data_IF_397142111399
#
_entry.id   IF_397142111399
#
_cell.length_a   1.000
_cell.length_b   1.000
_cell.length_c   1.000
_cell.angle_alpha   90.00
_cell.angle_beta   90.00
_cell.angle_gamma   90.00
#
_symmetry.space_group_name_H-M   'P 1'
#
loop_
_entity.id
_entity.type
_entity.pdbx_description
1 polymer ?
#
# COMPACT_ATOMS: atom_id res chain seq x y z
N UNK A 1 7.10 -2.82 -19.74
CA UNK A 1 6.73 -3.51 -21.19
C UNK A 1 7.79 -2.44 -22.43
N UNK A 2 8.55 -3.89 -22.87
CA UNK A 2 9.77 -2.97 -23.71
C UNK A 2 9.82 -4.12 -24.90
N UNK A 3 8.59 -5.42 -24.96
CA UNK A 3 8.71 -5.87 -26.09
C UNK A 3 7.31 -5.44 -26.88
N UNK A 4 7.56 -5.48 -28.46
CA UNK A 4 6.36 -5.20 -29.02
C UNK A 4 5.31 -5.55 -28.79
N UNK A 5 5.25 -7.01 -28.83
CA UNK A 5 3.67 -7.95 -27.98
C UNK A 5 3.07 -7.25 -26.85
N UNK A 6 4.33 -7.00 -26.15
CA UNK A 6 3.09 -6.10 -24.54
C UNK A 6 2.92 -4.36 -24.69
N UNK A 7 3.65 -4.15 -26.07
CA UNK A 7 2.96 -2.82 -25.88
C UNK A 7 2.28 -2.55 -26.95
N UNK A 8 1.59 -3.49 -27.69
CA UNK A 8 0.58 -4.03 -28.87
C UNK A 8 -0.57 -3.86 -27.83
N UNK A 9 -0.27 -5.41 -26.88
CA UNK A 9 -1.59 -5.78 -25.88
C UNK A 9 -1.68 -4.99 -24.82
N UNK A 10 -0.73 -4.03 -24.10
CA UNK A 10 -1.15 -3.59 -22.94
C UNK A 10 -1.12 -4.17 -22.13
N UNK A 11 -0.32 -5.61 -21.86
CA UNK A 11 -0.49 -6.50 -20.61
C UNK A 11 0.84 -7.12 -20.41
N UNK A 12 1.59 -7.03 -19.53
CA UNK A 12 2.97 -7.81 -19.15
C UNK A 12 2.80 -9.00 -19.57
N UNK A 13 4.05 -9.58 -19.88
CA UNK A 13 4.09 -11.18 -20.42
C UNK A 13 5.26 -11.54 -19.99
N UNK A 14 6.37 -11.14 -19.70
CA UNK A 14 7.29 -11.39 -19.23
C UNK A 14 7.62 -10.51 -17.70
N UNK A 15 8.34 -11.00 -17.11
CA UNK A 15 8.81 -10.78 -15.63
C UNK A 15 10.14 -9.87 -16.13
N UNK A 16 9.99 -8.67 -15.37
CA UNK A 16 11.21 -7.21 -15.73
C UNK A 16 11.84 -7.30 -14.79
N UNK A 17 13.25 -7.15 -14.30
CA UNK A 17 13.87 -6.98 -13.13
C UNK A 17 14.76 -5.34 -13.65
N UNK A 18 14.52 -4.80 -12.30
CA UNK A 18 15.39 -3.25 -12.86
C UNK A 18 16.12 -3.32 -11.07
N UNK A 19 16.85 -2.06 -10.77
CA UNK A 19 17.87 -1.91 -9.68
C UNK A 19 17.51 -0.35 -9.84
N UNK A 20 16.86 -0.27 -8.14
CA UNK A 20 16.76 1.53 -8.06
C UNK A 20 17.46 1.43 -6.73
N UNK A 21 18.05 3.30 -6.38
CA UNK A 21 18.40 3.61 -5.35
C UNK A 21 17.21 4.76 -5.26
N UNK A 22 16.85 4.63 -3.17
CA UNK A 22 15.58 5.61 -2.55
C UNK A 22 16.38 5.98 -1.19
N UNK A 23 15.87 7.11 -1.21
CA UNK A 23 16.49 8.04 0.04
C UNK A 23 14.96 8.22 0.82
N UNK A 24 13.90 8.06 0.17
CA UNK A 24 12.86 8.78 0.30
C UNK A 24 12.34 9.62 -0.05
N UNK A 25 10.97 10.14 -0.31
CA UNK A 25 10.71 11.67 -0.79
C UNK A 25 11.61 13.07 -0.18
N UNK A 26 11.23 12.78 0.80
CA UNK A 26 12.24 14.02 1.57
C UNK A 26 13.52 13.66 1.96
N UNK A 27 13.52 12.87 1.23
CA UNK A 27 15.52 12.51 1.50
C UNK A 27 16.40 11.87 3.10
N UNK A 28 15.05 11.40 3.85
CA UNK A 28 15.10 11.32 5.28
C UNK A 28 15.55 10.00 5.53
N UNK A 29 16.42 9.14 4.38
CA UNK A 29 16.82 7.73 4.93
C UNK A 29 18.15 7.75 4.04
N UNK A 30 19.09 7.11 4.47
CA UNK A 30 20.19 6.60 3.53
C UNK A 30 19.56 5.96 2.36
N UNK A 31 20.51 6.16 1.06
CA UNK A 31 20.17 5.45 -0.11
C UNK A 31 20.39 3.40 -0.26
N UNK A 32 18.41 3.16 0.12
CA UNK A 32 18.42 1.31 -0.44
C UNK A 32 18.41 1.25 -0.99
N UNK A 33 18.74 0.51 -1.53
CA UNK A 33 19.41 -0.09 -2.81
C UNK A 33 17.84 -1.49 -2.78
N UNK A 34 17.08 -1.19 -3.86
CA UNK A 34 15.67 -2.05 -4.24
C UNK A 34 15.87 -2.72 -5.96
N UNK A 35 15.78 -3.55 -5.73
CA UNK A 35 15.46 -4.46 -6.70
C UNK A 35 14.04 -4.99 -7.16
N UNK A 36 13.57 -4.40 -8.18
CA UNK A 36 12.28 -4.55 -8.51
C UNK A 36 11.97 -5.86 -9.37
N UNK A 37 11.21 -6.43 -9.59
CA UNK A 37 10.33 -7.26 -10.61
C UNK A 37 9.38 -7.11 -10.77
N UNK A 38 8.67 -6.72 -11.71
CA UNK A 38 7.72 -6.36 -11.76
C UNK A 38 6.89 -7.47 -12.82
N UNK A 39 5.91 -7.98 -12.33
CA UNK A 39 5.22 -9.35 -12.91
C UNK A 39 3.83 -9.45 -13.61
N UNK A 40 3.78 -10.23 -14.78
CA UNK A 40 2.51 -10.40 -15.07
C UNK A 40 0.85 -10.34 -14.14
N UNK A 41 0.21 -9.64 -14.61
CA UNK A 41 -1.09 -9.65 -13.76
C UNK A 41 -2.11 -10.44 -14.08
N UNK A 42 -1.74 -11.14 -15.29
CA UNK A 42 -3.01 -11.84 -16.04
C UNK A 42 -2.82 -13.48 -15.70
N UNK A 43 -3.91 -14.09 -15.90
CA UNK A 43 -3.68 -15.78 -15.01
C UNK A 43 -2.96 -16.79 -16.18
N UNK A 44 -2.87 -16.39 -17.58
CA UNK A 44 -2.00 -17.25 -18.22
C UNK A 44 -0.39 -17.14 -17.72
N UNK A 45 -0.02 -16.18 -17.12
CA UNK A 45 1.49 -15.86 -16.58
C UNK A 45 1.74 -16.12 -15.28
N UNK A 46 0.75 -17.09 -14.63
CA UNK A 46 1.13 -17.47 -13.23
C UNK A 46 2.05 -17.89 -13.11
N UNK A 47 2.88 -18.58 -13.77
CA UNK A 47 4.13 -19.38 -13.75
C UNK A 47 5.22 -18.39 -13.23
N UNK A 48 5.34 -17.28 -14.02
CA UNK A 48 5.70 -16.24 -14.06
C UNK A 48 6.10 -15.93 -12.45
N UNK A 49 4.57 -15.28 -12.34
CA UNK A 49 4.28 -14.89 -10.82
C UNK A 49 4.99 -16.05 -9.81
N UNK A 50 4.61 -17.24 -9.99
CA UNK A 50 5.18 -18.18 -8.76
C UNK A 50 6.07 -18.02 -8.69
N UNK A 51 7.48 -17.66 -9.65
CA UNK A 51 8.81 -18.04 -9.87
C UNK A 51 9.56 -16.59 -9.12
N UNK A 52 9.07 -15.74 -9.57
CA UNK A 52 9.13 -14.50 -8.31
C UNK A 52 8.85 -14.34 -7.17
N UNK A 53 8.00 -14.76 -7.00
CA UNK A 53 7.47 -14.82 -5.23
C UNK A 53 8.58 -16.20 -4.69
N UNK A 54 8.97 -16.47 -5.11
CA UNK A 54 10.17 -17.80 -4.76
C UNK A 54 11.27 -16.96 -4.31
N UNK A 55 12.11 -15.61 -5.38
CA UNK A 55 12.71 -15.17 -4.68
C UNK A 55 12.90 -13.91 -4.24
N UNK A 56 11.43 -13.10 -4.01
CA UNK A 56 11.67 -11.60 -3.66
C UNK A 56 10.99 -11.90 -1.93
N UNK A 57 11.93 -11.11 -1.25
CA UNK A 57 12.21 -10.68 0.30
C UNK A 57 10.59 -10.08 0.15
N UNK A 58 9.39 -9.25 -0.23
CA UNK A 58 8.33 -9.19 -0.40
C UNK A 58 7.97 -8.75 -1.35
N UNK A 59 7.08 -8.30 -1.40
CA UNK A 59 5.71 -7.72 -2.54
C UNK A 59 4.52 -6.33 -2.44
N UNK A 60 4.79 -5.80 -3.16
CA UNK A 60 3.58 -4.75 -3.54
C UNK A 60 2.71 -5.51 -4.20
N UNK A 61 1.53 -5.22 -3.66
CA UNK A 61 -0.12 -6.03 -4.15
C UNK A 61 -1.14 -5.05 -4.47
N UNK A 62 -1.30 -4.91 -6.24
CA UNK A 62 -1.59 -3.92 -6.39
C UNK A 62 -3.45 -3.99 -6.68
N UNK A 63 -4.17 -2.96 -6.33
CA UNK A 63 -5.74 -3.45 -6.25
C UNK A 63 -6.05 -2.19 -7.43
N UNK A 64 -7.34 -2.32 -7.83
CA UNK A 64 -7.50 -1.20 -8.63
C UNK A 64 -9.22 -0.84 -7.76
N UNK A 65 -8.92 0.85 -7.34
CA UNK A 65 -9.87 1.47 -6.49
C UNK A 65 -11.24 1.22 -7.02
N UNK A 66 -11.79 0.81 -8.33
CA UNK A 66 -12.90 0.63 -9.25
C UNK A 66 -12.80 -0.75 -8.70
N UNK A 67 -11.87 -1.83 -9.31
CA UNK A 67 -12.48 -3.21 -9.32
C UNK A 67 -11.97 -4.15 -8.27
N UNK A 68 -11.75 -3.42 -7.49
CA UNK A 68 -11.22 -3.82 -6.13
C UNK A 68 -10.77 -5.44 -6.02
N UNK A 69 -10.68 -6.29 -5.50
CA UNK A 69 -10.40 -8.08 -5.23
C UNK A 69 -11.08 -8.43 -6.23
N UNK A 70 -10.36 -9.13 -7.92
CA UNK A 70 -10.45 -9.83 -8.42
C UNK A 70 -9.94 -11.44 -8.42
N UNK A 71 -10.56 -12.14 -8.80
CA UNK A 71 -10.54 -13.86 -8.73
C UNK A 71 -8.72 -13.97 -9.44
N UNK A 72 -8.41 -13.47 -10.64
CA UNK A 72 -6.75 -13.05 -10.20
C UNK A 72 -6.04 -12.58 -9.27
N UNK A 73 -6.72 -11.40 -8.68
CA UNK A 73 -5.93 -10.82 -7.17
C UNK A 73 -5.49 -12.50 -6.31
N UNK A 74 -7.01 -13.06 -5.86
CA UNK A 74 -6.83 -14.05 -4.80
C UNK A 74 -5.72 -15.35 -5.47
N UNK A 75 -5.99 -15.65 -6.81
CA UNK A 75 -4.60 -16.52 -7.30
C UNK A 75 -3.19 -16.32 -6.59
N UNK A 76 -2.76 -14.63 -6.96
CA UNK A 76 -1.83 -14.33 -6.62
C UNK A 76 -1.77 -14.31 -5.33
N UNK A 77 -2.61 -13.97 -4.36
CA UNK A 77 -2.45 -13.95 -2.63
C UNK A 77 -2.56 -15.76 -2.44
N UNK A 78 -2.71 -16.33 -2.90
CA UNK A 78 -2.64 -17.62 -2.59
C UNK A 78 -1.03 -18.33 -2.63
N UNK A 79 -0.52 -17.66 -3.87
CA UNK A 79 0.18 -18.25 -4.10
C UNK A 79 1.81 -17.02 -3.38
N UNK A 80 1.14 -16.06 -3.20
CA UNK A 80 2.72 -15.29 -1.91
C UNK A 80 2.18 -15.92 -0.32
N UNK A 81 0.80 -16.51 0.22
CA UNK A 81 1.10 -17.01 1.35
C UNK A 81 1.95 -18.33 1.06
N UNK A 82 1.54 -19.12 -0.19
CA UNK A 82 2.41 -20.64 -0.07
C UNK A 82 3.68 -20.05 0.21
N UNK A 83 4.07 -19.18 -0.02
CA UNK A 83 5.90 -18.78 -0.25
C UNK A 83 6.11 -18.00 1.33
N UNK A 84 4.90 -17.72 2.11
CA UNK A 84 5.28 -16.80 3.09
C UNK A 84 5.87 -15.34 2.75
N UNK A 85 5.59 -15.19 1.61
CA UNK A 85 6.55 -13.81 1.05
C UNK A 85 5.39 -12.61 1.92
N UNK A 86 5.79 -11.55 2.79
CA UNK A 86 5.23 -10.46 3.35
C UNK A 86 4.92 -9.08 2.54
N UNK A 87 4.11 -8.50 2.86
CA UNK A 87 3.15 -7.84 1.44
C UNK A 87 2.98 -6.56 1.85
N UNK A 88 2.73 -5.57 1.17
CA UNK A 88 1.81 -4.44 1.28
C UNK A 88 0.60 -4.04 0.56
N UNK A 89 -0.43 -3.70 0.23
CA UNK A 89 -1.26 -3.61 -0.62
C UNK A 89 -1.12 -1.94 -1.14
N UNK A 90 -1.48 -1.58 -2.38
CA UNK A 90 -1.52 -0.80 -2.84
C UNK A 90 -2.88 -0.43 -3.50
N UNK A 91 -3.72 0.57 -3.23
CA UNK A 91 -4.96 0.79 -3.91
C UNK A 91 -4.66 1.60 -5.04
N UNK A 92 -4.52 1.43 -6.44
CA UNK A 92 -4.28 2.36 -7.41
C UNK A 92 -5.39 2.63 -8.07
N UNK A 93 -5.46 3.90 -9.27
CA UNK A 93 -6.64 4.14 -10.24
C UNK A 93 -7.61 5.11 -9.13
N UNK A 94 -7.33 5.89 -8.33
CA UNK A 94 -8.31 6.62 -7.31
C UNK A 94 -8.90 7.60 -8.35
N UNK A 95 -8.40 7.98 -9.00
CA UNK A 95 -8.72 9.37 -9.90
C UNK A 95 -10.15 8.96 -10.75
N UNK A 96 -10.18 7.46 -11.05
CA UNK A 96 -11.46 7.35 -11.63
C UNK A 96 -12.83 6.80 -11.19
N UNK A 97 -13.77 7.29 -12.50
CA UNK A 97 -15.35 7.12 -11.67
C UNK A 97 -15.21 5.53 -11.08
N UNK A 98 -15.83 5.95 -9.65
CA UNK A 98 -16.72 4.81 -8.84
C UNK A 98 -15.30 4.18 -8.43
N UNK A 99 -14.04 5.31 -7.88
CA UNK A 99 -13.25 4.85 -6.96
C UNK A 99 -13.80 4.72 -5.54
N UNK A 100 -13.37 3.97 -4.61
CA UNK A 100 -13.65 3.51 -3.58
C UNK A 100 -12.73 2.89 -2.52
N UNK A 101 -12.07 3.51 -2.00
CA UNK A 101 -10.92 2.64 -1.47
C UNK A 101 -11.21 1.97 -0.30
N UNK A 102 -12.01 2.33 0.57
CA UNK A 102 -12.54 1.40 1.96
C UNK A 102 -12.93 0.44 1.36
N UNK A 103 -13.90 0.28 0.20
CA UNK A 103 -14.84 -1.06 0.17
C UNK A 103 -13.58 -1.91 -0.58
N UNK A 104 -12.68 -1.21 -0.62
CA UNK A 104 -11.14 -2.60 -1.59
C UNK A 104 -10.79 -2.66 0.11
N UNK A 105 -10.49 -1.70 0.93
CA UNK A 105 -9.83 -2.70 2.41
C UNK A 105 -11.08 -3.28 2.50
N UNK A 106 -12.03 -3.27 2.78
CA UNK A 106 -13.17 -4.14 3.24
C UNK A 106 -12.95 -5.86 2.44
N UNK A 107 -12.44 -5.27 1.57
CA UNK A 107 -12.91 -6.87 0.62
C UNK A 107 -11.44 -7.73 0.54
N UNK A 108 -10.54 -6.94 1.09
CA UNK A 108 -8.84 -8.08 1.03
C UNK A 108 -10.09 -8.19 2.39
N UNK A 109 -10.05 -8.05 3.73
CA UNK A 109 -10.77 -8.32 5.03
C UNK A 109 -11.62 -9.61 4.22
N UNK A 110 -13.14 -9.61 3.72
CA UNK A 110 -13.46 -10.39 3.52
C UNK A 110 -12.97 -11.59 2.40
N UNK A 111 -12.74 -11.21 1.75
CA UNK A 111 -12.17 -11.82 0.44
C UNK A 111 -11.07 -12.84 0.43
N UNK A 112 -9.68 -12.24 0.50
CA UNK A 112 -8.55 -12.58 1.39
C UNK A 112 -8.54 -13.41 2.64
N UNK A 113 -9.00 -12.79 3.22
CA UNK A 113 -9.06 -12.75 4.85
C UNK A 113 -7.61 -11.71 5.52
N UNK A 114 -7.34 -11.06 4.62
CA UNK A 114 -6.24 -10.54 5.04
C UNK A 114 -6.43 -9.56 6.25
N UNK A 115 -5.46 -9.28 7.32
CA UNK A 115 -5.91 -8.33 7.92
C UNK A 115 -5.13 -7.03 7.82
N UNK A 116 -5.86 -6.21 6.85
CA UNK A 116 -5.84 -4.73 6.06
C UNK A 116 -5.64 -4.14 7.10
N UNK A 117 -5.03 -3.24 7.17
CA UNK A 117 -4.37 -2.28 8.29
C UNK A 117 -4.34 -0.50 6.87
N UNK A 118 -5.49 0.37 6.88
CA UNK A 118 -4.65 1.19 6.53
C UNK A 118 -3.39 2.18 7.02
N UNK A 119 -2.71 2.96 6.05
CA UNK A 119 -1.80 3.13 6.79
C UNK A 119 -2.35 4.96 5.86
N UNK A 120 -3.13 5.10 5.35
CA UNK A 120 -3.41 5.99 4.34
C UNK A 120 -4.65 6.38 4.34
N UNK A 121 -5.32 7.51 4.37
CA UNK A 121 -6.32 7.87 3.13
C UNK A 121 -6.78 8.58 2.34
N UNK A 122 -7.40 8.34 1.01
CA UNK A 122 -7.46 9.16 -0.05
C UNK A 122 -8.18 10.62 0.72
N UNK A 123 -7.61 11.72 -0.13
CA UNK A 123 -8.20 13.10 -0.23
C UNK A 123 -9.49 13.22 -0.94
N UNK A 124 -10.99 13.34 -1.44
CA UNK A 124 -11.04 13.02 -2.08
C UNK A 124 -11.24 11.80 -3.26
N UNK A 125 -12.17 11.70 -4.04
CA UNK A 125 -11.98 10.34 -4.95
C UNK A 125 -12.34 10.70 -6.76
N UNK A 126 -12.18 9.82 -7.36
CA UNK A 126 -12.27 9.94 -8.87
C UNK A 126 -11.91 11.46 -9.30
N UNK A 127 -12.26 12.63 -9.88
CA UNK A 127 -11.70 13.78 -10.52
C UNK A 127 -11.71 15.11 -9.21
N UNK A 128 -11.97 14.70 -7.77
CA UNK A 128 -11.80 15.48 -6.76
C UNK A 128 -10.38 14.36 -6.05
N UNK A 129 -9.85 13.81 -6.65
CA UNK A 129 -8.81 13.12 -5.82
C UNK A 129 -7.46 13.73 -5.88
N UNK A 130 -6.95 14.32 -4.53
CA UNK A 130 -6.37 15.65 -4.74
C UNK A 130 -4.96 15.06 -4.28
N UNK A 131 -4.64 14.44 -2.98
CA UNK A 131 -3.84 13.75 -2.07
C UNK A 131 -4.48 12.61 -1.27
N UNK A 132 -3.57 12.73 0.04
CA UNK A 132 -3.58 11.58 0.93
C UNK A 132 -3.25 11.74 2.21
N UNK A 133 -4.22 11.41 3.24
CA UNK A 133 -3.70 11.54 4.69
C UNK A 133 -2.53 10.69 5.13
N UNK A 134 -1.53 10.81 5.35
CA UNK A 134 -0.83 10.27 6.32
C UNK A 134 -1.26 9.93 7.93
N UNK A 135 -1.67 8.48 7.92
CA UNK A 135 -2.30 8.33 9.27
C UNK A 135 -1.03 8.85 10.15
N UNK A 136 -0.19 8.30 10.43
CA UNK A 136 1.29 7.97 11.33
C UNK A 136 1.09 9.06 11.63
N UNK A 137 1.77 10.47 10.77
CA UNK A 137 1.50 11.46 10.47
C UNK A 137 0.68 12.61 11.36
N UNK A 138 -0.68 12.35 11.20
CA UNK A 138 -1.79 12.73 10.82
C UNK A 138 -1.80 13.78 10.08
N UNK A 139 -0.98 14.03 9.11
CA UNK A 139 -1.36 15.14 8.05
C UNK A 139 -1.58 15.02 6.67
N UNK A 140 -2.34 15.52 5.93
CA UNK A 140 -2.81 15.46 4.59
C UNK A 140 -0.90 15.71 3.98
N UNK A 141 -1.11 14.81 2.54
CA UNK A 141 0.14 15.14 1.74
C UNK A 141 -0.62 15.44 0.22
N UNK A 142 0.20 16.72 0.25
CA UNK A 142 0.06 17.33 -1.13
C UNK A 142 1.22 17.14 -2.53
N UNK A 143 0.60 16.54 -3.41
CA UNK A 143 2.21 16.75 -4.11
C UNK A 143 2.02 17.75 -5.01
N UNK A 144 3.46 18.56 -5.44
CA UNK A 144 3.23 19.92 -6.73
C UNK A 144 2.98 18.73 -8.13
N UNK A 145 1.70 19.73 -8.77
CA UNK A 145 1.60 19.23 -10.67
C UNK A 145 2.69 20.01 -11.15
N UNK A 146 3.72 20.71 -10.65
CA UNK A 146 4.54 21.24 -11.38
C UNK A 146 6.13 20.23 -11.49
N UNK A 147 6.01 19.53 -11.08
CA UNK A 147 7.24 18.42 -10.95
C UNK A 147 6.97 17.25 -10.98
N UNK A 148 5.26 16.75 -11.19
CA UNK A 148 4.88 15.78 -11.48
C UNK A 148 4.82 14.54 -10.12
N UNK A 149 4.60 15.30 -9.39
CA UNK A 149 5.03 14.55 -8.46
C UNK A 149 5.75 14.33 -7.21
N UNK A 150 7.39 15.00 -7.54
CA UNK A 150 8.32 14.66 -7.06
C UNK A 150 8.60 15.28 -5.43
N UNK A 151 7.88 16.43 -5.63
CA UNK A 151 7.90 17.42 -4.49
C UNK A 151 6.32 16.92 -4.05
N UNK A 152 6.70 16.93 -2.24
CA UNK A 152 5.43 17.31 -1.80
C UNK A 152 5.41 17.99 -0.35
N UNK A 153 4.45 18.42 0.07
CA UNK A 153 3.99 19.10 1.50
C UNK A 153 2.81 18.50 1.91
N UNK A 154 3.65 18.73 3.32
CA UNK A 154 3.08 18.41 4.62
C UNK A 154 1.49 19.89 5.07
N UNK A 155 0.30 19.38 4.96
CA UNK A 155 -0.89 20.15 5.47
C UNK A 155 -1.69 19.74 6.47
N UNK A 156 -2.13 20.67 6.59
CA UNK A 156 -3.45 20.17 8.02
C UNK A 156 -4.38 19.35 6.89
N UNK A 157 -4.94 18.65 8.37
CA UNK A 157 -6.11 17.68 7.20
C UNK A 157 -7.36 18.52 7.22
N UNK A 158 -7.99 18.13 5.93
CA UNK A 158 -9.35 18.33 5.82
C UNK A 158 -10.32 18.37 6.90
N UNK A 159 -11.41 19.83 7.00
CA UNK A 159 -11.97 19.30 8.32
C UNK A 159 -12.88 18.55 7.86
N UNK A 160 -13.35 18.47 6.75
CA UNK A 160 -14.60 17.28 6.49
C UNK A 160 -13.96 15.99 6.65
N UNK A 161 -12.58 15.57 6.72
CA UNK A 161 -12.16 14.17 6.77
C UNK A 161 -11.23 14.24 8.10
N UNK A 162 -11.22 14.95 9.14
CA UNK A 162 -10.33 14.91 10.59
C UNK A 162 -11.11 14.16 11.47
N UNK A 163 -12.55 13.46 11.51
CA UNK A 163 -13.21 12.50 12.58
C UNK A 163 -12.36 11.24 11.85
N UNK A 164 -12.77 10.79 10.51
CA UNK A 164 -12.71 9.91 9.39
C UNK A 164 -11.06 9.72 9.79
N UNK A 165 -10.40 10.14 9.46
CA UNK A 165 -8.31 10.70 9.93
C UNK A 165 -8.18 9.87 11.71
N UNK A 166 -9.00 10.58 12.87
CA UNK A 166 -8.59 10.40 13.98
C UNK A 166 -9.17 9.01 14.04
N UNK A 167 -10.12 8.39 13.85
CA UNK A 167 -10.92 6.84 13.73
C UNK A 167 -10.01 5.89 12.64
N UNK A 168 -9.42 6.09 11.88
CA UNK A 168 -8.55 5.05 11.04
C UNK A 168 -7.24 5.44 12.18
N UNK A 169 -6.64 6.23 12.60
CA UNK A 169 -5.47 6.38 13.15
C UNK A 169 -5.57 5.67 14.61
N UNK A 170 -6.98 5.39 15.01
CA UNK A 170 -7.10 4.80 16.51
C UNK A 170 -6.91 3.37 15.87
N UNK A 171 -7.60 2.84 14.64
CA UNK A 171 -7.78 1.78 14.53
C UNK A 171 -5.89 1.45 14.41
N UNK A 172 -5.26 2.04 13.50
CA UNK A 172 -4.10 1.89 13.29
C UNK A 172 -3.04 1.72 14.48
N UNK A 173 -3.16 2.56 15.36
CA UNK A 173 -2.86 2.24 17.18
C UNK A 173 -3.00 1.19 17.44
N UNK A 174 -4.48 0.65 18.12
CA UNK A 174 -4.73 -0.52 18.13
C UNK A 174 -3.99 -1.64 17.38
N UNK A 175 -4.08 -1.80 16.23
CA UNK A 175 -3.31 -2.77 15.93
C UNK A 175 -1.78 -2.85 15.72
N UNK A 176 -1.42 -1.82 15.84
CA UNK A 176 -0.12 -1.57 16.09
C UNK A 176 0.42 -2.47 17.90
N UNK A 177 -0.74 -1.56 18.69
CA UNK A 177 -0.37 -2.17 20.17
C UNK A 177 -0.70 -3.53 20.12
N UNK A 178 -1.18 -4.58 19.15
CA UNK A 178 -1.21 -6.06 19.57
C UNK A 178 0.00 -6.37 18.88
N UNK A 179 0.95 -5.89 18.31
CA UNK A 179 2.23 -6.77 17.92
C UNK A 179 2.94 -7.45 19.11
N UNK A 180 2.82 -7.05 20.42
CA UNK A 180 3.86 -6.95 21.63
C UNK A 180 3.00 -6.94 23.02
N UNK A 181 3.54 -7.57 23.88
CA UNK A 181 2.66 -7.19 25.53
C UNK A 181 3.17 -6.28 26.23
N UNK A 182 4.05 -5.32 25.83
CA UNK A 182 4.39 -3.91 26.19
C UNK A 182 3.97 -2.87 25.61
N UNK A 183 3.83 -3.21 24.21
CA UNK A 183 2.92 -1.82 23.00
C UNK A 183 1.15 -2.18 23.74
N UNK A 184 0.82 -3.49 24.11
CA UNK A 184 -0.89 -3.29 24.56
C UNK A 184 -0.67 -2.84 25.90
N UNK A 185 0.20 -3.12 26.35
CA UNK A 185 0.18 -2.52 28.11
C UNK A 185 0.22 -0.93 27.99
N UNK A 186 1.45 -0.52 27.28
CA UNK A 186 0.59 1.23 27.25
C UNK A 186 -0.38 2.17 26.26
N UNK A 187 -0.80 1.19 25.66
CA UNK A 187 -2.18 1.43 25.12
C UNK A 187 -3.22 1.62 25.62
N UNK A 188 -3.22 0.33 26.72
CA UNK A 188 -4.16 0.21 27.34
C UNK A 188 -3.71 1.24 28.89
N UNK A 189 -3.08 1.35 28.97
CA UNK A 189 -2.43 2.56 30.14
C UNK A 189 -2.74 4.25 29.62
N UNK A 190 -3.09 4.37 28.29
CA UNK A 190 -3.21 5.18 27.81
C UNK A 190 -1.86 6.28 27.77
N UNK A 191 -1.05 5.50 27.48
CA UNK A 191 0.41 6.35 26.50
C UNK A 191 0.21 6.32 25.64
N UNK A 192 0.36 7.23 24.53
CA UNK A 192 0.48 7.24 23.18
C UNK A 192 1.61 6.66 23.02
N UNK A 193 1.75 5.46 21.70
CA UNK A 193 3.06 4.65 20.75
C UNK A 193 3.27 6.04 20.29
N UNK A 194 5.03 6.07 19.98
CA UNK A 194 5.81 7.16 19.24
C UNK A 194 5.36 5.98 17.64
N UNK A 195 5.59 7.06 16.47
CA UNK A 195 5.63 6.75 15.76
C UNK A 195 6.63 5.66 14.85
N UNK A 196 8.28 5.22 15.78
CA UNK A 196 9.19 4.41 15.30
C UNK A 196 8.29 3.43 16.09
N UNK A 197 7.80 3.07 17.40
CA UNK A 197 7.24 1.99 17.78
C UNK A 197 6.27 1.48 17.11
N UNK A 198 5.09 2.14 16.55
CA UNK A 198 4.27 2.28 15.58
C UNK A 198 4.83 1.96 14.39
N UNK A 199 5.97 2.01 13.55
CA UNK A 199 6.42 1.49 12.43
C UNK A 199 7.03 0.27 12.38
N UNK A 200 7.81 -0.09 14.07
CA UNK A 200 8.14 -1.20 13.99
C UNK A 200 7.30 -2.43 14.60
N UNK A 201 6.46 -2.20 15.06
CA UNK A 201 5.03 -3.32 15.55
C UNK A 201 4.72 -3.59 13.84
N UNK A 202 3.86 -2.69 12.85
CA UNK A 202 3.24 -3.05 12.23
C UNK A 202 4.42 -3.28 11.00
N UNK A 203 5.87 -3.80 11.27
CA UNK A 203 6.73 -4.31 10.69
C UNK A 203 7.11 -5.50 10.94
N UNK A 204 6.60 -5.62 11.93
CA UNK A 204 6.76 -7.48 12.50
C UNK A 204 5.76 -8.41 12.45
N UNK A 205 4.65 -7.98 12.35
CA UNK A 205 3.17 -8.57 11.66
C UNK A 205 3.11 -9.46 10.61
#
# INVERSE_FOLDING_TARGET
DWMEQEQERGITITSAATTAFWSGMAKQYEPHRINIIDTPGHVDFTIEVERSMRVLDGAVMVYCAVGGVQPQSETVWRQANKYKVPRIAFVNKMDRMGANFLRVVAQLKSRLAANAVPLQLPVGAEESFTGVVDLLKMKAIKWSDEDQGVTFEYEDIPANMQEAAEEWHNNLIETAAEASEELMEKYLGGEELTEAEIKSALRQR
#
